data_IF_726982125141
#
_entry.id   IF_726982125141
#
_cell.length_a   1.000
_cell.length_b   1.000
_cell.length_c   1.000
_cell.angle_alpha   90.00
_cell.angle_beta   90.00
_cell.angle_gamma   90.00
#
_symmetry.space_group_name_H-M   'P 1'
#
loop_
_entity.id
_entity.type
_entity.pdbx_description
1 polymer ?
#
# COMPACT_ATOMS: atom_id res chain seq x y z
N UNK A 1 18.83 -49.57 -18.34
CA UNK A 1 17.40 -47.88 -18.53
C UNK A 1 17.92 -46.83 -17.57
N UNK A 2 17.26 -45.66 -18.03
CA UNK A 2 17.91 -44.56 -17.32
C UNK A 2 17.60 -44.26 -15.63
N UNK A 3 18.47 -44.19 -14.83
CA UNK A 3 18.04 -43.82 -13.52
C UNK A 3 18.44 -42.52 -13.64
N UNK A 4 17.59 -41.41 -13.81
CA UNK A 4 18.68 -39.77 -13.51
C UNK A 4 17.27 -38.68 -13.51
N UNK A 5 16.60 -38.71 -12.15
CA UNK A 5 15.78 -37.68 -12.38
C UNK A 5 15.81 -37.43 -10.74
N UNK A 6 17.09 -36.96 -9.81
CA UNK A 6 16.90 -36.95 -8.65
C UNK A 6 17.60 -35.67 -8.12
N UNK A 7 17.54 -34.77 -8.84
CA UNK A 7 18.41 -33.57 -8.59
C UNK A 7 17.87 -32.66 -7.79
N UNK A 8 18.09 -31.33 -6.72
CA UNK A 8 17.23 -30.61 -6.16
C UNK A 8 16.38 -30.03 -6.87
N UNK A 9 15.13 -30.08 -6.39
CA UNK A 9 14.28 -29.13 -6.68
C UNK A 9 14.82 -27.45 -7.18
N UNK A 10 14.84 -26.99 -7.78
CA UNK A 10 15.39 -25.10 -7.91
C UNK A 10 13.98 -24.41 -7.73
N UNK A 11 14.34 -23.81 -6.60
CA UNK A 11 13.53 -22.88 -5.86
C UNK A 11 13.60 -21.79 -6.60
N UNK A 12 12.41 -20.99 -7.31
CA UNK A 12 12.15 -19.72 -7.63
C UNK A 12 11.08 -18.37 -7.33
N UNK A 13 11.69 -17.15 -7.30
CA UNK A 13 10.38 -16.30 -6.68
C UNK A 13 9.79 -15.56 -8.04
N UNK A 14 8.50 -15.67 -8.06
CA UNK A 14 7.88 -14.84 -8.65
C UNK A 14 6.71 -13.91 -8.25
N UNK A 15 6.69 -12.98 -8.93
CA UNK A 15 5.84 -11.51 -8.74
C UNK A 15 5.55 -10.59 -9.82
N UNK A 16 4.15 -10.40 -10.01
CA UNK A 16 3.62 -9.63 -10.39
C UNK A 16 3.56 -7.89 -10.44
N UNK A 17 3.52 -7.34 -10.91
CA UNK A 17 3.18 -5.90 -10.59
C UNK A 17 1.31 -5.42 -10.96
N UNK A 18 0.58 -4.62 -9.90
CA UNK A 18 -0.45 -3.83 -10.43
C UNK A 18 -0.64 -2.72 -9.27
N UNK A 19 -1.63 -2.33 -9.87
CA UNK A 19 -1.93 -0.54 -9.38
C UNK A 19 -3.28 -0.80 -9.33
N UNK A 20 -3.75 0.40 -8.21
CA UNK A 20 -4.76 0.88 -7.86
C UNK A 20 -5.24 2.16 -7.68
N UNK A 21 -5.84 2.70 -7.51
CA UNK A 21 -6.55 3.71 -7.29
C UNK A 21 -6.99 4.08 -5.68
N UNK A 22 -6.49 4.96 -5.37
CA UNK A 22 -7.40 5.12 -3.75
C UNK A 22 -7.11 7.02 -3.36
N UNK A 23 -8.13 7.18 -2.54
CA UNK A 23 -8.28 8.25 -1.77
C UNK A 23 -8.10 8.20 -0.51
N UNK A 24 -7.35 9.24 0.09
CA UNK A 24 -7.09 9.24 1.77
C UNK A 24 -6.96 10.36 2.59
N UNK A 25 -7.35 10.78 3.41
CA UNK A 25 -7.00 11.35 4.47
C UNK A 25 -6.58 11.39 6.12
N UNK A 26 -5.28 12.10 6.29
CA UNK A 26 -4.34 11.82 7.08
C UNK A 26 -5.21 12.57 8.41
N UNK A 27 -6.06 11.99 9.46
CA UNK A 27 -6.59 12.42 10.20
C UNK A 27 -6.31 11.36 11.79
N UNK A 28 -6.27 11.98 12.96
CA UNK A 28 -5.85 11.25 14.29
C UNK A 28 -7.04 11.38 14.99
N UNK A 29 -7.64 10.21 15.16
CA UNK A 29 -8.95 10.78 16.34
C UNK A 29 -8.55 10.93 17.64
N UNK A 30 -7.27 10.81 18.37
CA UNK A 30 -7.30 11.45 19.43
C UNK A 30 -6.29 12.43 19.64
N UNK A 31 -6.09 13.40 18.23
CA UNK A 31 -6.14 14.86 18.23
C UNK A 31 -7.36 15.50 17.98
N UNK A 32 -6.90 16.63 18.86
CA UNK A 32 -8.03 18.12 18.27
C UNK A 32 -7.80 18.50 16.75
N UNK A 33 -8.71 19.19 16.16
CA UNK A 33 -8.70 18.99 14.64
C UNK A 33 -7.51 20.20 14.36
N UNK A 34 -7.45 21.42 15.24
CA UNK A 34 -6.27 21.92 14.94
C UNK A 34 -4.93 21.61 15.12
N UNK A 35 -5.00 20.29 15.84
CA UNK A 35 -3.39 19.62 15.69
C UNK A 35 -3.40 19.07 14.74
N UNK A 36 -4.86 17.96 14.35
CA UNK A 36 -4.89 17.48 13.10
C UNK A 36 -4.16 18.01 12.10
N UNK A 37 -4.98 19.37 12.05
CA UNK A 37 -4.18 20.55 10.39
C UNK A 37 -3.02 20.98 10.59
N UNK A 38 -2.13 21.22 11.92
CA UNK A 38 -1.37 21.50 12.24
C UNK A 38 0.20 20.63 11.88
N UNK A 39 -0.43 19.06 12.44
CA UNK A 39 0.68 18.36 11.71
C UNK A 39 0.19 18.17 10.49
N UNK A 40 -0.60 17.60 10.20
CA UNK A 40 -1.37 16.33 8.40
C UNK A 40 -1.68 17.90 7.45
N UNK A 41 -1.53 18.75 8.23
CA UNK A 41 -1.81 20.53 6.73
C UNK A 41 -2.31 19.94 6.10
N UNK A 42 -1.79 20.04 4.16
CA UNK A 42 -2.95 19.89 3.36
C UNK A 42 -3.28 18.72 3.31
N UNK A 43 -2.85 17.57 3.96
CA UNK A 43 -3.27 16.15 4.07
C UNK A 43 -4.31 15.92 5.18
N UNK A 44 -4.81 16.45 6.07
CA UNK A 44 -6.11 16.52 6.69
C UNK A 44 -6.84 17.23 5.99
N UNK A 45 -7.31 17.60 4.71
CA UNK A 45 -8.36 18.18 3.74
C UNK A 45 -9.49 17.34 4.15
N UNK A 46 -10.75 17.49 4.53
CA UNK A 46 -12.12 16.92 4.75
C UNK A 46 -12.51 16.55 3.19
N UNK A 47 -12.31 17.46 2.72
CA UNK A 47 -12.74 17.57 1.37
C UNK A 47 -11.43 16.13 1.04
N UNK A 48 -11.92 15.19 0.43
CA UNK A 48 -11.24 13.94 -0.44
C UNK A 48 -11.20 14.71 -1.67
N UNK A 49 -10.12 14.13 -2.61
CA UNK A 49 -10.45 14.48 -4.03
C UNK A 49 -11.52 13.54 -4.55
N UNK A 50 -12.22 14.45 -5.45
CA UNK A 50 -13.41 13.52 -6.16
C UNK A 50 -12.37 13.50 -7.33
N UNK A 51 -12.23 12.65 -8.00
CA UNK A 51 -11.43 12.06 -9.50
C UNK A 51 -12.62 12.10 -10.00
N UNK A 52 -12.74 12.04 -10.93
CA UNK A 52 -13.54 12.02 -12.62
C UNK A 52 -13.37 10.30 -12.36
#
# INVERSE_FOLDING_TARGET
>A
MNGAGSGPRRRARVSRLVSFSATHRLHSKSLSNEENLKLFGKCNNPNVYKGE
#
